data_IF_055580781990
#
_entry.id   IF_055580781990
#
_cell.length_a   1.000
_cell.length_b   1.000
_cell.length_c   1.000
_cell.angle_alpha   90.00
_cell.angle_beta   90.00
_cell.angle_gamma   90.00
#
_symmetry.space_group_name_H-M   'P 1'
#
loop_
_entity.id
_entity.type
_entity.pdbx_description
1 polymer ?
#
# COMPACT_ATOMS: atom_id res chain seq x y z
N UNK A 1 23.41 29.72 -7.36
CA UNK A 1 22.57 29.72 -8.10
C UNK A 1 22.14 29.05 -9.51
N UNK A 2 23.45 29.24 -10.20
CA UNK A 2 22.90 28.71 -11.74
C UNK A 2 22.65 26.80 -11.97
N UNK A 3 23.13 26.55 -11.06
CA UNK A 3 23.39 24.68 -11.12
C UNK A 3 21.89 24.22 -10.71
N UNK A 4 20.88 25.12 -9.70
CA UNK A 4 19.79 24.80 -8.96
C UNK A 4 18.90 25.14 -9.88
N UNK A 5 18.78 26.75 -10.71
CA UNK A 5 18.20 26.44 -11.84
C UNK A 5 17.68 25.51 -13.01
N UNK A 6 19.16 25.25 -13.37
CA UNK A 6 19.55 24.44 -14.56
C UNK A 6 18.90 22.74 -13.87
N UNK A 7 18.56 22.66 -12.93
CA UNK A 7 18.54 21.25 -12.41
C UNK A 7 16.87 21.18 -12.21
N UNK A 8 16.38 22.17 -11.64
CA UNK A 8 14.82 22.82 -11.69
C UNK A 8 14.20 22.70 -13.39
N UNK A 9 14.93 23.50 -14.37
CA UNK A 9 14.94 23.26 -15.53
C UNK A 9 14.26 21.88 -16.06
N UNK A 10 15.69 21.21 -15.44
CA UNK A 10 15.68 19.89 -16.25
C UNK A 10 14.44 19.00 -15.64
N UNK A 11 13.86 19.04 -14.08
CA UNK A 11 12.82 18.71 -14.01
C UNK A 11 11.62 18.94 -14.51
N UNK A 12 11.18 20.33 -15.13
CA UNK A 12 10.01 21.11 -15.35
C UNK A 12 9.27 20.42 -15.72
N UNK A 13 9.30 19.45 -16.92
CA UNK A 13 8.36 18.65 -17.87
C UNK A 13 7.66 17.76 -16.88
N UNK A 14 8.31 16.68 -15.79
CA UNK A 14 7.97 16.14 -14.52
C UNK A 14 7.16 16.57 -13.67
N UNK A 15 7.53 17.97 -13.16
CA UNK A 15 6.97 18.57 -12.01
C UNK A 15 5.32 19.39 -12.57
N UNK A 16 5.17 19.70 -13.75
CA UNK A 16 4.31 20.43 -14.29
C UNK A 16 3.52 18.87 -14.85
N UNK A 17 3.80 17.51 -14.76
CA UNK A 17 3.02 16.81 -15.19
C UNK A 17 1.30 16.49 -14.66
N UNK A 18 1.48 17.23 -13.50
CA UNK A 18 0.17 16.99 -12.57
C UNK A 18 -1.30 18.12 -13.33
N UNK A 19 -0.59 19.33 -14.03
CA UNK A 19 -1.75 20.16 -14.99
C UNK A 19 -1.99 19.50 -15.96
N UNK A 20 -1.45 18.28 -16.78
CA UNK A 20 -2.48 17.44 -17.46
C UNK A 20 -3.64 16.55 -17.19
N UNK A 21 -3.37 15.43 -15.89
CA UNK A 21 -4.56 15.29 -15.91
C UNK A 21 -4.67 15.45 -13.90
N UNK A 22 -6.33 15.63 -14.19
CA UNK A 22 -6.50 15.85 -12.47
C UNK A 22 -7.33 14.96 -11.95
N UNK A 23 -6.32 13.59 -11.84
CA UNK A 23 -5.74 12.68 -11.01
C UNK A 23 -4.75 12.76 -10.20
N UNK A 24 -4.22 13.71 -10.64
CA UNK A 24 -2.90 13.67 -9.74
C UNK A 24 -2.65 14.94 -8.62
N UNK A 25 -2.51 14.08 -7.83
CA UNK A 25 -2.37 15.18 -6.48
C UNK A 25 -1.29 15.64 -6.41
N UNK A 26 -1.41 17.34 -6.26
CA UNK A 26 -0.01 18.11 -6.29
C UNK A 26 0.42 17.45 -4.80
N UNK A 27 0.49 17.06 -3.90
CA UNK A 27 1.05 16.69 -2.59
C UNK A 27 1.25 15.53 -2.44
N UNK A 28 2.09 14.97 -1.55
CA UNK A 28 2.13 13.74 -1.42
C UNK A 28 1.50 13.30 0.23
N UNK A 29 0.33 13.67 0.78
CA UNK A 29 -0.35 13.36 1.51
C UNK A 29 -0.70 12.29 1.49
N UNK A 30 -1.36 11.49 1.12
CA UNK A 30 -1.56 9.92 0.50
C UNK A 30 -0.42 9.13 1.02
N UNK A 31 0.48 9.11 0.51
CA UNK A 31 2.03 8.68 1.19
C UNK A 31 2.58 8.75 2.50
N UNK A 32 2.29 10.25 2.94
CA UNK A 32 2.51 10.21 4.52
C UNK A 32 1.66 10.22 5.29
N UNK A 33 0.39 9.87 5.33
CA UNK A 33 -0.05 9.35 6.04
C UNK A 33 0.13 7.87 6.06
N UNK A 34 0.11 6.87 4.53
CA UNK A 34 0.32 5.80 4.97
C UNK A 34 1.85 5.42 5.61
N UNK A 35 2.96 6.47 5.70
CA UNK A 35 3.68 6.01 6.54
C UNK A 35 3.71 6.42 8.02
N UNK A 36 3.11 7.47 8.00
CA UNK A 36 2.67 8.15 9.41
C UNK A 36 2.45 6.96 11.01
N UNK A 37 2.09 6.05 10.28
CA UNK A 37 2.46 4.79 11.55
C UNK A 37 3.34 4.31 11.92
N UNK A 38 4.48 4.19 10.67
CA UNK A 38 5.71 3.95 10.91
C UNK A 38 6.55 4.69 11.99
N UNK A 39 6.18 6.00 11.36
CA UNK A 39 6.91 7.32 11.75
C UNK A 39 6.87 7.50 13.47
N UNK A 40 5.47 7.39 13.57
CA UNK A 40 4.94 7.53 15.18
C UNK A 40 5.15 6.21 16.02
N UNK A 41 5.53 5.33 15.12
CA UNK A 41 5.63 3.94 16.15
C UNK A 41 7.38 3.85 16.61
N UNK A 42 8.17 4.64 15.41
CA UNK A 42 9.69 4.81 15.79
C UNK A 42 10.02 5.06 17.25
N UNK A 43 9.00 5.88 17.69
CA UNK A 43 9.30 6.25 18.98
C UNK A 43 8.99 5.37 20.41
N UNK A 44 8.77 4.50 19.81
CA UNK A 44 8.67 2.85 20.63
C UNK A 44 9.31 2.00 20.34
N UNK A 45 9.88 1.71 19.17
CA UNK A 45 10.87 0.75 19.11
C UNK A 45 12.11 0.97 18.58
N UNK A 46 12.41 2.71 18.45
CA UNK A 46 13.67 3.07 17.95
C UNK A 46 14.15 2.57 16.73
N UNK A 47 14.44 1.11 16.36
CA UNK A 47 14.89 0.22 15.18
C UNK A 47 14.02 -0.61 15.05
N UNK A 48 14.49 -0.98 13.19
CA UNK A 48 13.74 -2.12 13.03
C UNK A 48 14.40 -3.58 13.53
N UNK A 49 15.56 -3.27 13.91
CA UNK A 49 16.60 -4.56 14.44
C UNK A 49 17.26 -4.81 13.11
N UNK A 50 16.80 -5.48 11.90
CA UNK A 50 17.83 -5.45 10.90
C UNK A 50 17.48 -5.29 9.70
N UNK A 51 17.92 -5.03 8.61
CA UNK A 51 17.55 -4.70 6.92
C UNK A 51 16.53 -5.40 6.49
N UNK A 52 16.39 -6.90 6.76
CA UNK A 52 15.79 -7.66 6.18
C UNK A 52 14.11 -7.40 7.26
N UNK A 53 14.03 -7.52 8.71
CA UNK A 53 12.79 -6.70 9.47
C UNK A 53 12.30 -5.69 8.88
N UNK A 54 13.11 -4.50 8.00
CA UNK A 54 12.55 -3.54 7.32
C UNK A 54 11.85 -3.81 6.25
N UNK A 55 12.20 -4.84 5.34
CA UNK A 55 11.51 -5.58 4.28
C UNK A 55 9.78 -5.92 4.77
N UNK A 56 10.26 -6.89 5.67
CA UNK A 56 8.66 -7.32 6.14
C UNK A 56 7.62 -6.62 7.42
N UNK A 57 8.35 -5.47 7.62
CA UNK A 57 7.61 -4.54 8.15
C UNK A 57 6.66 -3.71 6.94
N UNK A 58 7.52 -3.42 5.92
CA UNK A 58 7.37 -2.62 4.54
C UNK A 58 5.83 -3.68 4.09
N UNK A 59 5.98 -4.71 3.77
CA UNK A 59 5.07 -5.88 3.41
C UNK A 59 3.87 -5.75 4.06
N UNK A 60 4.02 -5.98 5.58
CA UNK A 60 2.79 -5.96 6.53
C UNK A 60 2.02 -4.67 6.82
N UNK A 61 2.63 -3.89 6.43
CA UNK A 61 2.14 -2.03 6.54
C UNK A 61 1.62 -1.62 4.98
N UNK A 62 1.82 -2.36 3.87
CA UNK A 62 1.28 -2.10 2.63
C UNK A 62 0.09 -3.00 2.81
N UNK A 63 -0.02 -4.25 3.03
CA UNK A 63 -1.23 -4.93 3.36
C UNK A 63 -1.76 -4.02 3.97
N UNK A 64 -1.73 -3.75 5.35
CA UNK A 64 -2.68 -3.12 6.13
C UNK A 64 -3.27 -1.80 5.66
N UNK A 65 -2.55 -1.25 4.96
CA UNK A 65 -2.86 -0.06 4.45
C UNK A 65 -3.32 0.15 3.55
N UNK A 66 -3.72 -1.13 2.13
CA UNK A 66 -4.60 -1.21 1.11
C UNK A 66 -5.89 -2.09 1.96
N UNK A 67 -6.04 -2.92 2.81
CA UNK A 67 -6.81 -2.96 3.42
C UNK A 67 -8.00 -1.62 3.85
N UNK A 68 -7.21 -0.83 4.29
CA UNK A 68 -7.48 0.29 5.09
C UNK A 68 -8.34 1.15 4.08
N UNK A 69 -7.45 1.96 2.98
CA UNK A 69 -7.98 2.57 1.74
C UNK A 69 -8.89 1.80 1.31
N UNK A 70 -9.36 0.60 1.28
CA UNK A 70 -10.38 -0.38 0.61
C UNK A 70 -11.92 -0.34 1.65
N UNK A 71 -11.81 0.14 2.90
CA UNK A 71 -12.81 -0.11 3.75
C UNK A 71 -12.31 -1.31 4.53
N UNK A 72 -11.83 -2.20 4.38
CA UNK A 72 -11.95 -3.59 4.92
C UNK A 72 -11.18 -3.23 6.30
N UNK A 73 -11.89 -4.34 7.27
CA UNK A 73 -10.94 -4.47 8.56
C UNK A 73 -9.63 -5.81 8.49
N UNK A 74 -8.41 -4.60 8.96
CA UNK A 74 -7.30 -5.50 8.69
C UNK A 74 -7.03 -6.85 9.38
N UNK A 75 -7.74 -7.17 10.42
CA UNK A 75 -7.84 -7.84 11.67
C UNK A 75 -8.63 -9.35 10.91
N UNK A 76 -9.68 -8.79 9.87
CA UNK A 76 -11.01 -10.08 9.67
C UNK A 76 -9.75 -10.55 8.26
N UNK A 77 -9.20 -9.70 7.68
CA UNK A 77 -8.44 -10.45 6.66
C UNK A 77 -7.81 -11.15 6.61
N UNK A 78 -6.68 -10.67 7.42
CA UNK A 78 -4.97 -11.31 8.10
C UNK A 78 -6.04 -12.71 8.46
N UNK A 79 -6.77 -12.39 9.24
CA UNK A 79 -7.65 -13.60 9.88
C UNK A 79 -7.49 -14.97 8.57
N UNK A 80 -8.58 -14.57 7.42
CA UNK A 80 -8.58 -15.09 6.59
C UNK A 80 -7.72 -16.02 5.58
N UNK A 81 -6.87 -14.94 5.24
CA UNK A 81 -5.76 -14.86 4.22
C UNK A 81 -4.71 -15.98 4.73
N UNK A 82 -4.10 -15.75 6.39
CA UNK A 82 -3.35 -16.68 6.73
C UNK A 82 -3.63 -17.85 7.58
N UNK A 83 -4.84 -18.44 7.39
CA UNK A 83 -5.78 -19.56 7.56
C UNK A 83 -5.94 -20.44 6.06
N UNK A 84 -5.76 -19.52 5.04
CA UNK A 84 -5.71 -20.24 3.79
C UNK A 84 -4.20 -20.31 3.13
N UNK A 85 -3.46 -19.34 3.22
CA UNK A 85 -2.09 -19.38 2.78
C UNK A 85 -1.17 -20.50 3.00
N UNK A 86 -1.09 -21.31 4.23
CA UNK A 86 -0.68 -22.64 3.84
C UNK A 86 -1.19 -23.73 2.65
N UNK A 87 -1.93 -23.57 2.71
CA UNK A 87 -2.70 -24.56 1.44
C UNK A 87 -2.78 -24.28 -0.11
N UNK A 88 -2.19 -22.76 -0.53
CA UNK A 88 -2.64 -21.88 -1.83
C UNK A 88 -0.82 -22.13 -2.00
N UNK A 89 -0.76 -22.37 -3.65
CA UNK A 89 0.12 -22.13 -4.61
C UNK A 89 0.37 -20.59 -5.00
N UNK A 90 1.60 -20.47 -5.40
CA UNK A 90 2.14 -18.89 -5.89
C UNK A 90 1.10 -18.33 -6.69
N UNK A 91 0.66 -19.26 -7.89
CA UNK A 91 -0.57 -18.89 -8.69
C UNK A 91 -1.90 -18.48 -8.15
N UNK A 92 -2.68 -18.57 -7.14
CA UNK A 92 -3.39 -18.31 -6.20
C UNK A 92 -3.29 -16.93 -5.17
N UNK A 93 -2.08 -16.39 -5.31
CA UNK A 93 -1.56 -15.65 -4.55
C UNK A 93 -2.85 -13.97 -4.99
N UNK A 94 -2.48 -13.82 -6.10
CA UNK A 94 -3.26 -12.60 -6.84
C UNK A 94 -5.21 -12.20 -6.17
N UNK A 95 -5.40 -13.62 -5.86
CA UNK A 95 -7.07 -13.89 -5.73
C UNK A 95 -6.96 -13.65 -3.97
N UNK A 96 -5.93 -13.93 -3.63
CA UNK A 96 -6.14 -13.04 -1.91
C UNK A 96 -5.54 -11.78 -1.81
N UNK A 97 -5.07 -10.92 -2.40
CA UNK A 97 -4.78 -9.10 -2.52
C UNK A 97 -6.17 -9.05 -2.20
N UNK A 98 -5.91 -7.27 -0.66
CA UNK A 98 -7.00 -7.08 -0.32
C UNK A 98 -7.91 -6.68 -1.44
N UNK A 99 -7.82 -6.48 -2.92
CA UNK A 99 -8.76 -5.88 -3.80
C UNK A 99 -9.83 -6.80 -4.07
N UNK A 100 -9.05 -8.17 -4.47
CA UNK A 100 -9.64 -9.45 -5.34
C UNK A 100 -10.35 -10.04 -3.86
N UNK A 101 -9.52 -10.19 -2.61
CA UNK A 101 -10.31 -9.89 -1.06
C UNK A 101 -12.44 -9.32 -1.19
N UNK A 102 -11.75 -8.23 -1.30
CA UNK A 102 -12.72 -7.82 -1.44
C UNK A 102 -14.05 -7.42 -2.64
N UNK A 103 -13.54 -7.54 -3.35
CA UNK A 103 -14.47 -8.18 -4.98
C UNK A 103 -14.78 -9.54 -4.91
N UNK A 104 -14.19 -10.88 -4.08
CA UNK A 104 -14.95 -11.96 -3.77
C UNK A 104 -16.06 -12.01 -3.02
N UNK A 105 -16.21 -11.29 -1.63
CA UNK A 105 -16.61 -10.74 -0.79
C UNK A 105 -18.33 -9.99 -1.36
N UNK A 106 -17.89 -9.11 -2.34
CA UNK A 106 -18.90 -8.44 -2.51
C UNK A 106 -19.84 -9.33 -3.99
N UNK A 107 -19.39 -10.18 -4.49
CA UNK A 107 -20.21 -10.58 -5.04
C UNK A 107 -20.99 -11.74 -4.20
N UNK A 108 -22.62 -11.82 -4.75
CA UNK A 108 -23.59 -12.37 -4.17
C UNK A 108 -23.61 -13.90 -4.59
N UNK A 109 -23.52 -14.98 -3.71
CA UNK A 109 -23.23 -15.96 -3.57
C UNK A 109 -23.99 -16.42 -5.09
N UNK A 110 -23.50 -17.06 -5.93
CA UNK A 110 -23.93 -17.74 -7.36
C UNK A 110 -24.80 -18.89 -6.79
N UNK A 111 -26.03 -18.30 -7.02
CA UNK A 111 -27.22 -19.26 -6.95
C UNK A 111 -26.53 -20.83 -7.91
N UNK A 112 -26.98 -22.04 -6.73
CA UNK A 112 -25.94 -23.18 -7.64
C UNK A 112 -28.40 -23.61 -8.73
N UNK A 113 -27.72 -23.90 -9.89
CA UNK A 113 -28.23 -23.92 -10.96
C UNK A 113 -28.12 -25.78 -10.83
#
# INVERSE_FOLDING_TARGET
MGRAIAYALGQWPMLIGWLGDGRIEIDNNLCENAIRPTAVGKKNWLFIGAEEAGWRSAVIYSVITSCRNRGIDPHEYLRDVLTRLPTMTNRQIPDITPAAWAASRQRPPKLAS
#
